data_IF_889197850013
#
_entry.id   IF_889197850013
#
_cell.length_a   1.000
_cell.length_b   1.000
_cell.length_c   1.000
_cell.angle_alpha   90.00
_cell.angle_beta   90.00
_cell.angle_gamma   90.00
#
_symmetry.space_group_name_H-M   'P 1'
#
loop_
_entity.id
_entity.type
_entity.pdbx_description
1 polymer ?
#
# COMPACT_ATOMS: atom_id res chain seq x y z
N UNK A 1 38.32 -41.64 12.41
CA UNK A 1 37.96 -42.07 10.84
C UNK A 1 35.93 -41.56 11.23
N UNK A 2 36.40 -39.54 10.39
CA UNK A 2 35.10 -38.94 11.12
C UNK A 2 34.19 -39.29 9.66
N UNK A 3 33.15 -38.99 9.97
CA UNK A 3 31.94 -39.12 9.18
C UNK A 3 31.11 -37.74 9.55
N UNK A 4 31.24 -36.48 9.41
CA UNK A 4 29.91 -35.57 9.30
C UNK A 4 28.81 -35.54 7.99
N UNK A 5 28.30 -35.02 8.38
CA UNK A 5 27.21 -34.43 7.45
C UNK A 5 26.06 -35.63 7.60
N UNK A 6 24.61 -34.71 7.26
CA UNK A 6 24.29 -33.95 6.90
C UNK A 6 22.73 -33.55 7.92
N UNK A 7 23.24 -32.31 8.17
CA UNK A 7 22.61 -31.42 8.71
C UNK A 7 20.72 -30.70 8.29
N UNK A 8 20.00 -31.84 7.80
CA UNK A 8 18.72 -31.43 6.72
C UNK A 8 17.89 -30.44 8.57
N UNK A 9 18.19 -29.61 8.38
CA UNK A 9 17.42 -28.63 8.72
C UNK A 9 16.24 -28.41 7.90
N UNK A 10 15.38 -29.18 7.86
CA UNK A 10 13.66 -29.15 7.45
C UNK A 10 13.45 -27.27 7.71
N UNK A 11 13.76 -26.32 6.88
CA UNK A 11 13.59 -24.87 7.05
C UNK A 11 12.06 -24.35 7.38
N UNK A 12 12.44 -23.54 8.17
CA UNK A 12 11.59 -22.65 8.51
C UNK A 12 10.97 -22.16 7.24
N UNK A 13 9.50 -22.94 7.25
CA UNK A 13 8.86 -22.12 6.31
C UNK A 13 8.74 -20.41 6.20
N UNK A 14 8.92 -20.00 5.37
CA UNK A 14 9.58 -18.43 5.22
C UNK A 14 7.90 -18.00 4.82
N UNK A 15 7.13 -17.77 5.62
CA UNK A 15 6.13 -16.75 5.66
C UNK A 15 5.65 -16.13 4.58
N UNK A 16 5.50 -16.78 2.91
CA UNK A 16 5.71 -15.82 1.97
C UNK A 16 4.78 -14.46 2.02
N UNK A 17 5.07 -13.38 2.18
CA UNK A 17 5.25 -12.12 1.34
C UNK A 17 3.66 -11.83 1.91
N UNK A 18 2.91 -11.66 3.35
CA UNK A 18 2.13 -10.82 3.94
C UNK A 18 2.36 -9.53 3.17
N UNK A 19 2.58 -9.00 1.86
CA UNK A 19 2.48 -7.61 1.56
C UNK A 19 1.38 -6.69 1.92
N UNK A 20 1.38 -6.12 3.02
CA UNK A 20 0.52 -5.51 3.65
C UNK A 20 -0.02 -4.07 2.84
N UNK A 21 -1.62 -4.80 1.99
CA UNK A 21 -1.96 -3.27 1.48
C UNK A 21 -2.61 -2.73 1.94
N UNK A 22 -2.23 -0.95 2.06
CA UNK A 22 -2.79 -0.33 1.90
C UNK A 22 -4.00 0.42 1.53
N UNK A 23 -4.57 0.52 2.71
CA UNK A 23 -6.07 1.00 1.24
C UNK A 23 -6.01 2.75 2.16
N UNK A 24 -6.30 3.45 0.47
CA UNK A 24 -6.37 5.04 0.52
C UNK A 24 -8.39 5.42 -0.04
N UNK A 25 -8.54 5.94 1.25
CA UNK A 25 -10.06 6.64 1.29
C UNK A 25 -10.32 6.99 0.18
N UNK A 26 -11.35 6.99 -0.31
CA UNK A 26 -11.85 7.69 -2.19
C UNK A 26 -11.73 9.02 -2.32
N UNK A 27 -12.45 9.66 -0.38
CA UNK A 27 -12.60 11.01 -0.24
C UNK A 27 -11.82 11.49 0.93
N UNK A 28 -11.43 12.67 0.81
CA UNK A 28 -11.02 13.29 2.19
C UNK A 28 -11.35 14.63 2.03
N UNK A 29 -11.00 15.31 3.80
CA UNK A 29 -11.83 16.87 3.62
C UNK A 29 -10.52 17.99 3.16
N UNK A 30 -10.79 19.02 2.42
CA UNK A 30 -9.77 19.49 2.01
C UNK A 30 -9.38 20.49 3.07
N UNK A 31 -7.96 20.49 3.79
CA UNK A 31 -7.44 21.83 4.46
C UNK A 31 -7.84 22.71 4.62
N UNK A 32 -7.67 23.47 2.88
CA UNK A 32 -7.39 25.06 2.74
C UNK A 32 -9.23 25.18 2.56
N UNK A 33 -10.00 24.58 2.16
CA UNK A 33 -11.29 24.88 2.32
C UNK A 33 -12.26 24.29 2.63
N UNK A 34 -12.05 23.04 3.42
CA UNK A 34 -12.98 22.34 4.10
C UNK A 34 -14.45 21.61 3.05
N UNK A 35 -13.66 21.85 2.27
CA UNK A 35 -14.68 20.91 0.49
C UNK A 35 -14.06 19.49 0.73
N UNK A 36 -14.84 19.01 -0.41
CA UNK A 36 -15.02 17.09 -0.29
C UNK A 36 -13.77 17.34 -1.67
N UNK A 37 -12.23 16.31 -1.09
CA UNK A 37 -11.49 15.80 -1.94
C UNK A 37 -11.47 14.31 -2.58
N UNK A 38 -11.24 14.27 -3.83
CA UNK A 38 -11.74 12.66 -4.17
C UNK A 38 -10.23 12.33 -4.56
N UNK A 39 -10.15 11.21 -4.56
CA UNK A 39 -8.70 10.31 -4.99
C UNK A 39 -8.38 10.21 -6.43
N UNK A 40 -7.91 10.31 -7.00
CA UNK A 40 -6.95 10.32 -8.44
C UNK A 40 -6.02 9.28 -8.90
N UNK A 41 -4.98 9.11 -7.67
CA UNK A 41 -4.29 7.61 -8.05
C UNK A 41 -4.98 6.55 -8.08
N UNK A 42 -4.94 6.03 -8.90
CA UNK A 42 -5.48 4.35 -8.91
C UNK A 42 -4.68 3.10 -8.02
N UNK A 43 -5.35 2.34 -7.55
CA UNK A 43 -4.68 1.55 -6.39
C UNK A 43 -3.82 0.43 -7.66
N UNK A 44 -2.81 -0.42 -7.26
CA UNK A 44 -2.64 -1.57 -7.76
C UNK A 44 -3.70 -2.43 -8.27
N UNK A 45 -3.55 -3.50 -9.28
CA UNK A 45 -4.02 -4.47 -9.32
C UNK A 45 -3.12 -5.62 -9.21
N UNK A 46 -3.22 -6.55 -7.99
CA UNK A 46 -2.06 -7.51 -8.06
C UNK A 46 -2.49 -8.98 -9.01
N UNK A 47 -1.78 -10.13 -9.02
CA UNK A 47 -2.17 -11.04 -9.57
C UNK A 47 -3.34 -12.37 -9.24
N UNK A 48 -3.53 -11.70 -7.68
CA UNK A 48 -4.97 -12.83 -6.74
C UNK A 48 -6.37 -11.81 -7.12
N UNK A 49 -6.16 -10.55 -8.00
CA UNK A 49 -7.27 -10.08 -8.51
C UNK A 49 -7.68 -8.91 -7.41
N UNK A 50 -6.89 -9.04 -6.22
CA UNK A 50 -6.76 -8.01 -5.32
C UNK A 50 -6.44 -6.40 -5.98
N UNK A 51 -6.71 -5.28 -4.97
CA UNK A 51 -6.50 -3.81 -5.21
C UNK A 51 -6.27 -3.11 -4.10
N UNK A 52 -5.03 -2.47 -3.97
CA UNK A 52 -4.23 -1.82 -2.90
C UNK A 52 -3.34 -0.85 -3.42
N UNK A 53 -2.63 -0.19 -2.48
CA UNK A 53 -1.18 0.87 -2.16
C UNK A 53 -0.77 -0.13 -1.43
N UNK A 54 0.84 0.45 -1.49
CA UNK A 54 1.91 0.21 -0.97
C UNK A 54 2.01 1.19 0.45
N UNK A 55 2.57 0.64 1.35
CA UNK A 55 3.40 1.65 2.47
C UNK A 55 4.42 2.57 1.94
N UNK A 56 4.09 3.83 1.81
CA UNK A 56 5.33 4.89 1.54
C UNK A 56 4.75 5.33 0.30
N UNK A 57 3.34 4.58 -0.44
CA UNK A 57 3.02 5.43 -1.86
C UNK A 57 2.48 6.53 -1.59
N UNK A 58 2.75 7.59 -2.34
CA UNK A 58 2.29 8.73 -2.69
C UNK A 58 0.85 8.57 -3.49
N UNK A 59 -0.39 9.34 -3.09
CA UNK A 59 -1.29 9.25 -3.50
C UNK A 59 -2.14 10.77 -3.97
N UNK A 60 -2.82 11.33 -5.05
CA UNK A 60 -3.14 12.35 -5.56
C UNK A 60 -4.35 12.40 -4.72
N UNK A 61 -4.91 13.44 -4.44
CA UNK A 61 -6.25 14.16 -4.21
C UNK A 61 -6.80 15.51 -4.42
N UNK A 62 -7.78 15.75 -5.26
CA UNK A 62 -8.02 16.83 -5.86
C UNK A 62 -9.80 17.38 -5.14
N UNK A 63 -9.65 18.83 -4.94
CA UNK A 63 -11.05 19.23 -4.62
C UNK A 63 -11.92 19.41 -5.07
N UNK A 64 -12.90 19.18 -5.11
CA UNK A 64 -13.88 19.82 -5.78
C UNK A 64 -14.54 21.45 -5.78
N UNK A 65 -14.28 21.81 -4.87
CA UNK A 65 -14.85 23.20 -4.66
C UNK A 65 -13.93 24.17 -4.90
N UNK A 66 -12.42 24.20 -4.32
CA UNK A 66 -11.31 24.83 -4.72
C UNK A 66 -10.20 24.56 -5.61
N UNK A 67 -9.92 23.78 -6.19
CA UNK A 67 -9.40 22.42 -7.18
C UNK A 67 -8.21 22.15 -6.72
N UNK A 68 -7.85 22.53 -5.74
CA UNK A 68 -6.17 22.50 -5.14
C UNK A 68 -5.95 20.81 -5.02
N UNK A 69 -4.85 20.30 -4.90
CA UNK A 69 -4.18 19.08 -5.10
C UNK A 69 -3.59 18.81 -3.55
N UNK A 70 -3.76 17.62 -3.35
CA UNK A 70 -2.91 16.86 -1.79
C UNK A 70 -1.84 15.84 -2.15
N UNK A 71 -1.45 15.61 -1.91
CA UNK A 71 -0.30 14.45 -2.18
C UNK A 71 -0.02 13.77 -0.86
N UNK A 72 -0.36 12.78 -0.37
CA UNK A 72 -0.69 12.05 0.69
C UNK A 72 0.25 10.81 0.62
N UNK A 73 1.36 10.64 1.69
CA UNK A 73 1.99 9.57 1.86
C UNK A 73 1.09 8.67 2.55
N UNK A 74 0.88 7.06 1.94
CA UNK A 74 0.20 6.42 3.09
C UNK A 74 1.32 5.64 4.13
N UNK A 75 0.55 5.29 5.42
CA UNK A 75 1.73 3.92 6.01
C UNK A 75 1.00 2.82 6.57
#
# INVERSE_FOLDING_TARGET
MSDESDFYGTGTSHDERSGSEVLAPEQILCVDCGGTCHLLTRPYLEEDGSQGFRPGDIVAYRCSDCLDRWDIELE
#
